data_IF_657431853251
#
_entry.id   IF_657431853251
#
_cell.length_a   1.000
_cell.length_b   1.000
_cell.length_c   1.000
_cell.angle_alpha   90.00
_cell.angle_beta   90.00
_cell.angle_gamma   90.00
#
_symmetry.space_group_name_H-M   'P 1'
#
loop_
_entity.id
_entity.type
_entity.pdbx_description
1 polymer ?
2 non-polymer ?
3 water ?
#
# COMPACT_ATOMS: atom_id res chain seq x y z
N UNK A 2 -2.43 -2.44 -6.39
CA UNK A 2 -1.84 -1.25 -5.73
C UNK A 2 -0.44 -1.51 -5.21
N UNK A 3 0.34 -0.45 -5.09
CA UNK A 3 1.70 -0.54 -4.60
C UNK A 3 1.68 0.25 -3.28
N UNK A 4 2.65 -0.05 -2.42
CA UNK A 4 2.80 0.71 -1.17
C UNK A 4 4.29 0.97 -1.06
N UNK A 5 4.68 1.83 -0.13
CA UNK A 5 6.10 2.14 0.04
C UNK A 5 6.81 1.02 0.79
N UNK A 6 8.05 0.76 0.36
CA UNK A 6 8.85 -0.29 0.99
C UNK A 6 9.84 0.25 2.00
N UNK A 7 9.78 1.56 2.25
CA UNK A 7 10.67 2.20 3.19
C UNK A 7 10.21 3.65 3.30
N UNK A 8 10.77 4.37 4.26
CA UNK A 8 10.44 5.78 4.42
C UNK A 8 11.35 6.57 3.50
N UNK A 9 10.87 7.73 3.04
CA UNK A 9 11.67 8.55 2.16
C UNK A 9 11.54 10.02 2.56
N UNK A 10 12.59 10.78 2.28
CA UNK A 10 12.58 12.23 2.54
C UNK A 10 13.12 12.88 1.28
N UNK A 11 12.42 13.91 0.82
CA UNK A 11 12.86 14.63 -0.38
C UNK A 11 12.63 16.11 -0.14
N UNK A 12 13.70 16.89 -0.31
CA UNK A 12 13.60 18.33 -0.07
C UNK A 12 13.83 19.10 -1.36
N UNK A 13 13.07 20.19 -1.52
CA UNK A 13 13.22 21.02 -2.70
C UNK A 13 12.85 22.45 -2.38
N UNK A 14 13.63 23.39 -2.92
CA UNK A 14 13.36 24.80 -2.73
C UNK A 14 12.66 25.28 -4.00
N UNK A 15 11.50 25.94 -3.81
CA UNK A 15 10.73 26.45 -4.92
C UNK A 15 10.45 27.92 -4.62
N UNK A 16 11.02 28.80 -5.46
CA UNK A 16 10.89 30.23 -5.29
C UNK A 16 11.19 30.68 -3.87
N UNK A 17 12.28 30.14 -3.36
CA UNK A 17 12.82 30.39 -2.00
C UNK A 17 12.11 29.66 -0.86
N UNK A 18 10.91 29.13 -1.11
CA UNK A 18 10.21 28.39 -0.06
C UNK A 18 10.83 26.99 0.00
N UNK A 19 11.01 26.50 1.21
CA UNK A 19 11.62 25.18 1.43
C UNK A 19 10.50 24.18 1.66
N UNK A 20 10.46 23.16 0.79
CA UNK A 20 9.47 22.09 0.90
C UNK A 20 10.18 20.80 1.24
N UNK A 21 9.73 20.14 2.30
CA UNK A 21 10.34 18.88 2.70
C UNK A 21 9.25 17.82 2.75
N UNK A 22 9.31 16.87 1.81
CA UNK A 22 8.31 15.81 1.79
C UNK A 22 8.87 14.59 2.52
N UNK A 23 8.03 14.06 3.42
CA UNK A 23 8.42 12.89 4.20
C UNK A 23 7.28 11.90 4.01
N UNK A 24 7.61 10.72 3.52
CA UNK A 24 6.57 9.73 3.29
C UNK A 24 6.94 8.39 3.93
N UNK A 25 5.92 7.62 4.26
CA UNK A 25 6.13 6.32 4.88
C UNK A 25 4.92 5.44 4.62
N UNK A 26 5.12 4.12 4.63
CA UNK A 26 3.98 3.22 4.42
C UNK A 26 3.21 3.16 5.74
N UNK A 27 1.87 3.10 5.63
CA UNK A 27 1.05 3.04 6.84
C UNK A 27 -0.10 2.06 6.62
N UNK A 28 -0.29 1.17 7.58
CA UNK A 28 -1.32 0.16 7.49
C UNK A 28 -2.55 0.45 8.37
N UNK A 29 -2.49 1.53 9.13
CA UNK A 29 -3.63 1.90 9.98
C UNK A 29 -3.58 3.40 10.24
N UNK A 30 -4.74 3.97 10.63
CA UNK A 30 -4.80 5.38 10.90
C UNK A 30 -3.91 5.73 12.09
N UNK A 31 -3.79 4.81 13.05
CA UNK A 31 -2.94 5.02 14.20
C UNK A 31 -1.50 5.26 13.74
N UNK A 32 -1.04 4.42 12.81
CA UNK A 32 0.32 4.53 12.29
C UNK A 32 0.50 5.83 11.50
N UNK A 33 -0.53 6.22 10.81
CA UNK A 33 -0.47 7.46 10.01
C UNK A 33 -0.30 8.67 10.90
N UNK A 34 -1.13 8.75 11.96
CA UNK A 34 -1.03 9.89 12.86
C UNK A 34 0.24 9.87 13.68
N UNK A 35 0.74 8.67 13.98
CA UNK A 35 1.99 8.55 14.74
C UNK A 35 3.13 9.09 13.89
N UNK A 36 3.14 8.71 12.61
CA UNK A 36 4.17 9.13 11.69
C UNK A 36 4.15 10.66 11.52
N UNK A 37 2.94 11.19 11.36
CA UNK A 37 2.80 12.64 11.18
C UNK A 37 3.22 13.42 12.42
N UNK A 38 2.82 12.93 13.60
CA UNK A 38 3.16 13.60 14.83
C UNK A 38 4.67 13.62 15.06
N UNK A 39 5.35 12.53 14.71
CA UNK A 39 6.80 12.43 14.88
C UNK A 39 7.59 13.24 13.87
N UNK A 40 7.03 13.42 12.67
CA UNK A 40 7.74 14.11 11.61
C UNK A 40 7.32 15.55 11.35
N UNK A 41 6.23 16.00 11.96
CA UNK A 41 5.84 17.40 11.78
C UNK A 41 6.91 18.29 12.41
N UNK A 42 7.07 19.47 11.85
CA UNK A 42 8.03 20.45 12.37
C UNK A 42 7.18 21.64 12.84
N UNK A 43 6.99 21.75 14.17
CA UNK A 43 6.21 22.79 14.84
C UNK A 43 6.45 24.23 14.46
N UNK A 44 7.67 24.57 14.04
CA UNK A 44 7.95 25.95 13.67
C UNK A 44 7.90 26.21 12.18
N UNK A 45 7.42 25.21 11.43
CA UNK A 45 7.31 25.39 9.99
C UNK A 45 6.14 26.31 9.71
N UNK A 46 6.10 26.87 8.50
CA UNK A 46 5.00 27.73 8.14
C UNK A 46 3.75 26.87 8.02
N UNK A 47 3.92 25.67 7.46
CA UNK A 47 2.80 24.72 7.29
C UNK A 47 3.30 23.28 7.26
N UNK A 48 2.45 22.37 7.71
CA UNK A 48 2.72 20.93 7.68
C UNK A 48 1.53 20.28 6.99
N UNK A 49 1.51 20.37 5.65
CA UNK A 49 0.41 19.80 4.90
C UNK A 49 0.59 18.29 4.80
N UNK A 50 -0.51 17.55 4.63
CA UNK A 50 -0.37 16.10 4.55
C UNK A 50 -1.58 15.41 3.96
N UNK A 51 -1.39 14.13 3.63
CA UNK A 51 -2.46 13.32 3.10
C UNK A 51 -2.06 11.87 3.28
N UNK A 52 -3.04 11.01 3.38
CA UNK A 52 -2.75 9.59 3.48
C UNK A 52 -3.93 8.79 2.98
N UNK A 53 -3.64 7.60 2.50
CA UNK A 53 -4.66 6.74 1.93
C UNK A 53 -4.43 5.31 2.42
N UNK A 54 -5.47 4.73 3.02
CA UNK A 54 -5.39 3.36 3.52
C UNK A 54 -6.65 2.65 3.03
N UNK A 55 -6.57 2.08 1.85
CA UNK A 55 -7.76 1.41 1.30
C UNK A 55 -8.75 2.49 0.95
N UNK A 56 -10.00 2.34 1.42
CA UNK A 56 -11.04 3.31 1.15
C UNK A 56 -10.87 4.58 1.99
N UNK A 57 -10.15 4.45 3.08
CA UNK A 57 -9.92 5.57 4.01
C UNK A 57 -8.87 6.54 3.46
N UNK A 58 -9.20 7.83 3.47
CA UNK A 58 -8.24 8.83 3.04
C UNK A 58 -8.40 10.09 3.88
N UNK A 59 -7.36 10.89 3.87
CA UNK A 59 -7.34 12.11 4.66
C UNK A 59 -6.37 13.07 4.00
N UNK A 60 -6.68 14.37 4.11
CA UNK A 60 -5.79 15.38 3.54
C UNK A 60 -5.99 16.64 4.37
N UNK A 61 -4.93 17.42 4.51
CA UNK A 61 -4.98 18.64 5.32
C UNK A 61 -4.07 19.73 4.73
N UNK A 62 -4.58 20.96 4.72
CA UNK A 62 -3.81 22.09 4.20
C UNK A 62 -3.06 22.82 5.30
N UNK A 63 -3.34 22.46 6.53
CA UNK A 63 -2.73 23.09 7.70
C UNK A 63 -2.51 24.59 7.62
N UNK A 64 -3.56 25.33 7.19
CA UNK A 64 -3.40 26.77 7.12
C UNK A 64 -3.21 27.36 5.74
N UNK A 65 -2.78 26.55 4.78
CA UNK A 65 -2.62 27.07 3.41
C UNK A 65 -4.03 27.30 2.88
N UNK A 66 -4.16 28.02 1.77
CA UNK A 66 -5.51 28.25 1.24
C UNK A 66 -6.14 26.87 1.00
N UNK A 67 -7.42 26.73 1.36
CA UNK A 67 -8.10 25.45 1.21
C UNK A 67 -7.99 24.89 -0.20
N UNK A 68 -7.56 23.64 -0.29
CA UNK A 68 -7.42 22.97 -1.57
C UNK A 68 -6.07 23.08 -2.28
N UNK A 69 -5.14 23.82 -1.68
CA UNK A 69 -3.83 24.00 -2.29
C UNK A 69 -2.72 23.07 -1.82
N UNK A 70 -2.90 22.41 -0.67
CA UNK A 70 -1.85 21.55 -0.18
C UNK A 70 -2.24 20.09 0.04
N UNK A 71 -3.23 19.87 0.87
CA UNK A 71 -3.66 18.50 1.15
C UNK A 71 -4.11 17.66 -0.03
N UNK A 72 -5.09 18.17 -0.78
CA UNK A 72 -5.58 17.41 -1.91
C UNK A 72 -4.51 17.14 -2.95
N UNK A 73 -3.65 18.13 -3.25
CA UNK A 73 -2.58 17.88 -4.23
C UNK A 73 -1.68 16.71 -3.80
N UNK A 74 -1.43 16.60 -2.50
CA UNK A 74 -0.59 15.51 -2.00
C UNK A 74 -1.32 14.18 -2.19
N UNK A 75 -2.63 14.18 -1.85
CA UNK A 75 -3.40 12.95 -2.00
C UNK A 75 -3.46 12.54 -3.48
N UNK A 76 -3.59 13.53 -4.35
CA UNK A 76 -3.65 13.27 -5.79
C UNK A 76 -2.34 12.67 -6.28
N UNK A 77 -1.22 13.08 -5.67
CA UNK A 77 0.08 12.53 -6.07
C UNK A 77 0.16 11.06 -5.68
N UNK A 78 -0.40 10.72 -4.52
CA UNK A 78 -0.42 9.34 -4.04
C UNK A 78 -1.26 8.49 -4.99
N UNK A 79 -2.44 9.00 -5.33
CA UNK A 79 -3.35 8.27 -6.22
C UNK A 79 -2.82 8.17 -7.64
N UNK A 80 -2.21 9.23 -8.11
CA UNK A 80 -1.66 9.23 -9.49
C UNK A 80 -0.61 8.17 -9.71
N UNK A 81 0.09 7.75 -8.66
CA UNK A 81 1.11 6.72 -8.81
C UNK A 81 0.61 5.34 -8.41
N UNK A 82 -0.70 5.21 -8.24
CA UNK A 82 -1.27 3.93 -7.87
C UNK A 82 -0.80 3.40 -6.53
N UNK A 83 -0.59 4.30 -5.57
CA UNK A 83 -0.17 3.88 -4.24
C UNK A 83 -1.30 3.79 -3.22
N UNK A 84 -1.11 2.92 -2.24
CA UNK A 84 -2.12 2.74 -1.18
C UNK A 84 -1.34 2.44 0.11
N UNK A 85 -1.97 2.69 1.26
CA UNK A 85 -1.33 2.49 2.54
C UNK A 85 -0.05 3.30 2.58
N UNK A 86 -0.20 4.60 2.32
CA UNK A 86 0.90 5.56 2.31
C UNK A 86 0.46 6.88 2.91
N UNK A 87 1.38 7.52 3.64
CA UNK A 87 1.12 8.83 4.23
C UNK A 87 2.23 9.73 3.78
N UNK A 88 1.88 10.96 3.42
CA UNK A 88 2.87 11.91 2.98
C UNK A 88 2.69 13.25 3.67
N UNK A 89 3.79 13.73 4.27
CA UNK A 89 3.80 15.02 4.94
C UNK A 89 4.68 15.94 4.11
N UNK A 90 4.22 17.19 3.90
CA UNK A 90 5.07 18.14 3.20
C UNK A 90 5.20 19.38 4.08
N UNK A 91 6.37 19.51 4.68
CA UNK A 91 6.67 20.66 5.53
C UNK A 91 7.07 21.82 4.64
N UNK A 92 6.59 23.02 4.96
CA UNK A 92 6.96 24.19 4.16
C UNK A 92 7.44 25.35 5.01
N UNK A 93 8.49 25.98 4.54
CA UNK A 93 9.04 27.16 5.19
C UNK A 93 8.97 28.26 4.14
N UNK A 94 8.08 29.22 4.36
CA UNK A 94 7.90 30.33 3.45
C UNK A 94 9.22 31.05 3.24
N UNK A 95 9.55 31.39 2.00
CA UNK A 95 10.80 32.05 1.72
C UNK A 95 10.74 33.50 1.27
N UNK A 96 9.56 34.11 1.33
CA UNK A 96 9.46 35.50 0.93
C UNK A 96 8.86 35.81 -0.42
N UNK A 97 8.58 34.78 -1.21
CA UNK A 97 7.99 34.97 -2.52
C UNK A 97 6.70 34.16 -2.56
N UNK A 98 5.59 34.84 -2.86
CA UNK A 98 4.32 34.13 -2.91
C UNK A 98 4.22 33.31 -4.18
N UNK A 99 3.90 32.04 -4.02
CA UNK A 99 3.79 31.15 -5.15
C UNK A 99 2.44 31.27 -5.86
N UNK A 100 1.41 31.67 -5.11
CA UNK A 100 0.08 31.77 -5.69
C UNK A 100 -0.60 30.43 -5.58
N UNK A 101 -1.94 30.41 -5.56
CA UNK A 101 -2.68 29.17 -5.43
C UNK A 101 -2.23 28.09 -6.43
N UNK A 102 -2.11 28.47 -7.70
CA UNK A 102 -1.68 27.51 -8.71
C UNK A 102 -0.29 26.97 -8.43
N UNK A 103 0.62 27.86 -8.03
CA UNK A 103 1.98 27.45 -7.73
C UNK A 103 2.07 26.57 -6.50
N UNK A 104 1.16 26.80 -5.54
CA UNK A 104 1.14 25.98 -4.34
C UNK A 104 0.70 24.58 -4.70
N UNK A 105 -0.36 24.49 -5.52
CA UNK A 105 -0.86 23.16 -5.92
C UNK A 105 0.23 22.38 -6.61
N UNK A 106 0.98 23.06 -7.49
CA UNK A 106 2.07 22.38 -8.19
C UNK A 106 3.25 22.08 -7.28
N UNK A 107 3.51 22.93 -6.31
CA UNK A 107 4.63 22.70 -5.38
C UNK A 107 4.35 21.53 -4.44
N UNK A 108 3.23 21.60 -3.72
CA UNK A 108 2.89 20.53 -2.79
C UNK A 108 2.70 19.20 -3.53
N UNK A 109 1.96 19.23 -4.63
CA UNK A 109 1.72 18.03 -5.39
C UNK A 109 3.00 17.50 -6.05
N UNK A 110 3.79 18.43 -6.58
CA UNK A 110 5.02 18.06 -7.25
C UNK A 110 6.09 17.47 -6.35
N UNK A 111 6.29 18.07 -5.18
CA UNK A 111 7.31 17.57 -4.28
C UNK A 111 6.89 16.23 -3.68
N UNK A 112 5.59 16.07 -3.44
CA UNK A 112 5.09 14.81 -2.89
C UNK A 112 5.28 13.73 -3.95
N UNK A 113 4.98 14.06 -5.21
CA UNK A 113 5.11 13.11 -6.30
C UNK A 113 6.57 12.68 -6.51
N UNK A 114 7.49 13.62 -6.39
CA UNK A 114 8.89 13.31 -6.57
C UNK A 114 9.39 12.38 -5.48
N UNK A 115 8.96 12.63 -4.24
CA UNK A 115 9.36 11.78 -3.12
C UNK A 115 8.82 10.37 -3.32
N UNK A 116 7.56 10.27 -3.75
CA UNK A 116 6.96 8.97 -3.96
C UNK A 116 7.61 8.22 -5.12
N UNK A 117 7.96 8.93 -6.18
CA UNK A 117 8.62 8.30 -7.32
C UNK A 117 9.97 7.74 -6.94
N UNK A 118 10.70 8.47 -6.11
CA UNK A 118 12.03 8.06 -5.66
C UNK A 118 12.05 6.96 -4.60
N UNK A 119 10.96 6.77 -3.90
CA UNK A 119 10.92 5.77 -2.85
C UNK A 119 10.84 4.35 -3.40
N UNK A 120 11.41 3.38 -2.65
CA UNK A 120 11.34 2.01 -3.11
C UNK A 120 9.89 1.60 -2.91
N UNK A 121 9.34 0.81 -3.81
CA UNK A 121 7.93 0.42 -3.70
C UNK A 121 7.75 -1.06 -3.94
N UNK A 122 6.73 -1.62 -3.29
CA UNK A 122 6.41 -3.04 -3.44
C UNK A 122 4.91 -3.21 -3.61
N UNK A 123 4.49 -4.31 -4.26
CA UNK A 123 3.07 -4.58 -4.46
C UNK A 123 2.38 -4.74 -3.12
N UNK A 124 1.18 -4.18 -2.99
CA UNK A 124 0.41 -4.30 -1.77
C UNK A 124 -0.47 -5.52 -1.98
N UNK A 125 -0.14 -6.59 -1.27
CA UNK A 125 -0.91 -7.83 -1.44
C UNK A 125 -1.63 -8.28 -0.18
N UNK A 126 -2.89 -8.66 -0.37
CA UNK A 126 -3.72 -9.14 0.71
C UNK A 126 -3.61 -10.67 0.78
N UNK A 127 -3.33 -11.20 1.96
CA UNK A 127 -3.23 -12.64 2.13
C UNK A 127 -4.62 -13.21 2.42
N UNK A 128 -4.99 -14.27 1.71
CA UNK A 128 -6.29 -14.90 1.92
C UNK A 128 -6.11 -16.40 2.08
N UNK A 129 -7.10 -17.05 2.67
CA UNK A 129 -7.01 -18.49 2.87
C UNK A 129 -7.93 -19.32 2.02
N UNK A 130 -7.52 -20.57 1.80
CA UNK A 130 -8.29 -21.52 0.98
C UNK A 130 -8.22 -22.83 1.74
N UNK A 131 -9.34 -23.58 1.70
CA UNK A 131 -9.36 -24.86 2.37
C UNK A 131 -10.12 -25.82 1.46
N UNK A 132 -9.67 -27.08 1.45
CA UNK A 132 -10.32 -28.08 0.60
C UNK A 132 -9.99 -29.50 1.05
N UNK A 133 -10.88 -30.42 0.74
CA UNK A 133 -10.72 -31.82 1.10
C UNK A 133 -10.41 -32.63 -0.16
N UNK A 134 -9.32 -33.40 -0.10
CA UNK A 134 -8.86 -34.19 -1.25
C UNK A 134 -8.95 -35.70 -0.99
N UNK A 135 -9.64 -36.44 -1.88
CA UNK A 135 -9.72 -37.90 -1.66
C UNK A 135 -8.29 -38.46 -1.67
N UNK A 136 -8.08 -39.56 -0.95
CA UNK A 136 -6.74 -40.14 -0.91
C UNK A 136 -6.14 -40.46 -2.27
N UNK A 137 -6.99 -40.79 -3.25
CA UNK A 137 -6.49 -41.11 -4.58
C UNK A 137 -5.86 -39.90 -5.28
N UNK A 138 -6.25 -38.70 -4.86
CA UNK A 138 -5.74 -37.46 -5.46
C UNK A 138 -4.66 -36.76 -4.66
N UNK A 139 -4.36 -37.26 -3.47
CA UNK A 139 -3.35 -36.62 -2.62
C UNK A 139 -1.99 -36.47 -3.26
N UNK A 140 -1.53 -37.51 -3.96
CA UNK A 140 -0.23 -37.42 -4.61
C UNK A 140 -0.19 -36.25 -5.59
N UNK A 141 -1.23 -36.09 -6.39
CA UNK A 141 -1.26 -34.99 -7.37
C UNK A 141 -1.30 -33.63 -6.69
N UNK A 142 -1.98 -33.54 -5.55
CA UNK A 142 -2.05 -32.24 -4.86
C UNK A 142 -0.70 -31.86 -4.26
N UNK A 143 -0.01 -32.84 -3.64
CA UNK A 143 1.29 -32.50 -3.08
C UNK A 143 2.23 -32.05 -4.19
N UNK A 144 2.15 -32.71 -5.33
CA UNK A 144 3.01 -32.32 -6.46
C UNK A 144 2.66 -30.91 -6.91
N UNK A 145 1.37 -30.58 -6.92
CA UNK A 145 0.94 -29.24 -7.30
C UNK A 145 1.46 -28.18 -6.35
N UNK A 146 1.34 -28.46 -5.05
CA UNK A 146 1.81 -27.52 -4.04
C UNK A 146 3.31 -27.27 -4.21
N UNK A 147 4.08 -28.35 -4.44
CA UNK A 147 5.50 -28.19 -4.63
C UNK A 147 5.78 -27.40 -5.89
N UNK A 148 5.03 -27.70 -6.94
CA UNK A 148 5.19 -27.01 -8.21
C UNK A 148 4.88 -25.51 -8.16
N UNK A 149 4.08 -25.10 -7.17
CA UNK A 149 3.74 -23.70 -7.04
C UNK A 149 4.35 -23.04 -5.79
N UNK A 150 5.29 -23.74 -5.18
CA UNK A 150 5.98 -23.22 -3.99
C UNK A 150 4.98 -22.85 -2.88
N UNK A 151 4.01 -23.73 -2.65
CA UNK A 151 3.01 -23.50 -1.63
C UNK A 151 3.13 -24.56 -0.54
N UNK A 152 2.91 -24.14 0.70
CA UNK A 152 2.95 -25.04 1.84
C UNK A 152 1.60 -24.88 2.53
N UNK A 153 1.05 -25.98 3.00
CA UNK A 153 -0.27 -25.92 3.62
C UNK A 153 -0.37 -26.73 4.90
N UNK A 154 -1.41 -26.42 5.66
CA UNK A 154 -1.69 -27.15 6.90
C UNK A 154 -2.43 -28.38 6.38
N UNK A 155 -2.08 -29.55 6.88
CA UNK A 155 -2.70 -30.77 6.41
C UNK A 155 -3.32 -31.55 7.56
N UNK A 156 -4.51 -32.07 7.30
CA UNK A 156 -5.22 -32.87 8.31
C UNK A 156 -5.68 -34.16 7.62
N UNK A 157 -5.18 -35.28 8.14
CA UNK A 157 -5.54 -36.58 7.57
C UNK A 157 -6.77 -37.14 8.26
N UNK A 158 -7.82 -37.37 7.48
CA UNK A 158 -9.11 -37.87 7.97
C UNK A 158 -9.52 -39.12 7.20
N UNK A 159 -10.60 -39.80 7.65
CA UNK A 159 -11.03 -41.01 6.95
C UNK A 159 -11.51 -40.77 5.51
N UNK A 160 -11.86 -39.52 5.20
CA UNK A 160 -12.35 -39.15 3.88
C UNK A 160 -11.27 -38.53 3.00
N UNK A 161 -10.05 -38.47 3.50
CA UNK A 161 -8.98 -37.89 2.70
C UNK A 161 -8.24 -36.81 3.48
N UNK A 162 -7.48 -36.00 2.75
CA UNK A 162 -6.69 -34.96 3.38
C UNK A 162 -7.29 -33.58 3.21
N UNK A 163 -7.46 -32.89 4.32
CA UNK A 163 -7.98 -31.53 4.31
C UNK A 163 -6.77 -30.59 4.33
N UNK A 164 -6.71 -29.69 3.34
CA UNK A 164 -5.63 -28.74 3.23
C UNK A 164 -6.14 -27.34 3.54
N UNK A 165 -5.32 -26.55 4.24
CA UNK A 165 -5.64 -25.16 4.56
C UNK A 165 -4.44 -24.38 4.07
N UNK A 166 -4.69 -23.46 3.14
CA UNK A 166 -3.63 -22.69 2.51
C UNK A 166 -3.81 -21.16 2.64
N UNK A 167 -2.69 -20.46 2.70
CA UNK A 167 -2.73 -18.99 2.73
C UNK A 167 -1.89 -18.58 1.51
N UNK A 168 -2.42 -17.62 0.74
CA UNK A 168 -1.69 -17.14 -0.41
C UNK A 168 -2.18 -15.78 -0.83
N UNK A 169 -1.43 -15.10 -1.70
CA UNK A 169 -1.82 -13.77 -2.18
C UNK A 169 -3.16 -13.79 -2.88
N UNK A 170 -4.02 -12.81 -2.55
CA UNK A 170 -5.34 -12.74 -3.13
C UNK A 170 -5.32 -12.83 -4.66
N UNK A 171 -4.39 -12.12 -5.33
CA UNK A 171 -4.32 -12.17 -6.79
C UNK A 171 -4.00 -13.52 -7.39
N UNK A 172 -3.50 -14.45 -6.56
CA UNK A 172 -3.13 -15.78 -7.00
C UNK A 172 -4.17 -16.85 -6.66
N UNK A 173 -5.17 -16.48 -5.86
CA UNK A 173 -6.21 -17.43 -5.44
C UNK A 173 -6.90 -18.11 -6.63
N UNK A 174 -7.39 -17.31 -7.58
CA UNK A 174 -8.06 -17.87 -8.74
C UNK A 174 -7.20 -18.84 -9.54
N UNK A 175 -5.95 -18.43 -9.82
CA UNK A 175 -5.05 -19.29 -10.56
C UNK A 175 -4.76 -20.62 -9.87
N UNK A 176 -4.65 -20.59 -8.53
CA UNK A 176 -4.39 -21.80 -7.82
C UNK A 176 -5.61 -22.76 -7.82
N UNK A 177 -6.78 -22.21 -7.53
CA UNK A 177 -7.97 -23.05 -7.51
C UNK A 177 -8.15 -23.70 -8.87
N UNK A 178 -7.87 -22.94 -9.94
CA UNK A 178 -7.99 -23.51 -11.28
C UNK A 178 -6.96 -24.62 -11.48
N UNK A 179 -5.74 -24.41 -10.95
CA UNK A 179 -4.71 -25.41 -11.10
C UNK A 179 -5.07 -26.67 -10.30
N UNK A 180 -5.67 -26.46 -9.15
CA UNK A 180 -6.09 -27.57 -8.28
C UNK A 180 -7.19 -28.39 -8.93
N UNK A 181 -8.22 -27.70 -9.41
CA UNK A 181 -9.35 -28.37 -10.05
C UNK A 181 -8.92 -29.10 -11.31
N UNK A 182 -7.90 -28.55 -11.99
CA UNK A 182 -7.39 -29.17 -13.20
C UNK A 182 -6.58 -30.42 -12.88
N UNK A 183 -5.69 -30.32 -11.89
CA UNK A 183 -4.83 -31.46 -11.53
C UNK A 183 -5.64 -32.64 -11.02
N UNK A 184 -6.74 -32.35 -10.32
CA UNK A 184 -7.57 -33.42 -9.75
C UNK A 184 -8.80 -33.74 -10.62
N UNK A 185 -8.90 -33.09 -11.78
CA UNK A 185 -10.07 -33.30 -12.64
C UNK A 185 -11.36 -33.09 -11.86
N UNK A 186 -11.37 -32.06 -11.02
CA UNK A 186 -12.52 -31.71 -10.23
C UNK A 186 -12.82 -32.59 -9.02
N UNK A 187 -11.95 -33.55 -8.76
CA UNK A 187 -12.16 -34.47 -7.62
C UNK A 187 -11.64 -33.88 -6.33
N UNK A 188 -12.32 -32.85 -5.85
CA UNK A 188 -11.96 -32.20 -4.61
C UNK A 188 -13.17 -31.46 -4.07
N UNK A 189 -13.25 -31.32 -2.76
CA UNK A 189 -14.36 -30.61 -2.14
C UNK A 189 -13.85 -29.30 -1.56
N UNK A 190 -14.27 -28.18 -2.18
CA UNK A 190 -13.85 -26.88 -1.71
C UNK A 190 -14.62 -26.50 -0.47
N UNK A 191 -13.92 -25.98 0.52
CA UNK A 191 -14.54 -25.64 1.78
C UNK A 191 -14.35 -24.20 2.18
X LIG B 1 3.07 31.74 -1.21
X LIG B 1 1.20 31.78 -2.33
X LIG B 1 1.91 31.98 -1.22
X LIG B 1 1.19 32.53 0.01
X LIG B 1 2.16 32.74 1.07
X LIG B 1 0.15 31.51 0.50
X LIG B 1 0.86 30.31 0.91
X LIG B 1 -0.61 32.07 1.69
X LIG B 1 -0.57 31.51 2.77
X LIG B 1 -1.33 33.17 1.54
X LIG C 1 -13.91 12.97 6.21
X LIG C 1 -14.45 13.60 3.56
X LIG C 1 -14.31 12.55 4.85
X LIG C 1 -14.41 10.99 4.62
X LIG C 1 -14.07 10.19 6.07
X LIG C 1 -13.20 10.77 3.54
X LIG C 1 -11.66 11.16 4.29
X LIG C 1 -13.24 9.19 3.35
X LIG C 1 -11.96 8.34 3.95
X LIG C 1 -14.54 8.46 2.77
#
# INVERSE_FOLDING_TARGET
MSLTLADKVVYEEEIQKSRFIAKAAPVASEEEALAFLAENREPEATHNGHAYKIGLLYRFSDDGEPSGTAGRPILHAIEAQGLDRVAVLVVRYFGGVKLGAGGLVRAYGGVAAEALRRAPKVPLVERVGLAFLVPFAEVGRVYALLEARALKAEETYTPEGVRFALLLPKPEREGFLRALLDATRGQVALE
TLA O1 O11 C1 C2 O2 C3 O3 C4 O4 O41
TLA O1 O11 C1 C2 O2 C3 O3 C4 O4 O41
#
